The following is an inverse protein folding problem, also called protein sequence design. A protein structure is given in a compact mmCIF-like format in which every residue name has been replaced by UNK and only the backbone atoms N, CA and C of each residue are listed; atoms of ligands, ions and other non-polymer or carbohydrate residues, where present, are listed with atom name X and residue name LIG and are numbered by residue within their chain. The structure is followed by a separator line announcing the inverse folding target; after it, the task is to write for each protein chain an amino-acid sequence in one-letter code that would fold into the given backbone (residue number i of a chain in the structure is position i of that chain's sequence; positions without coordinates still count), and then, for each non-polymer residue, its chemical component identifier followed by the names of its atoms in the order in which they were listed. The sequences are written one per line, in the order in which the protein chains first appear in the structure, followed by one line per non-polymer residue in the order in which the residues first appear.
data_IF_658643772134
#
_entry.id   IF_658643772134
#
_cell.length_a   1.000
_cell.length_b   1.000
_cell.length_c   1.000
_cell.angle_alpha   90.00
_cell.angle_beta   90.00
_cell.angle_gamma   90.00
#
_symmetry.space_group_name_H-M   'P 1'
#
loop_
_entity.id
_entity.type
_entity.pdbx_description
1 polymer ?
#
# COMPACT_ATOMS: atom_id res chain seq x y z
N UNK A 1 -28.45 -2.65 3.95
CA UNK A 1 -29.36 -3.68 4.49
C UNK A 1 -28.57 -5.02 3.38
N UNK A 2 -27.86 -4.85 2.36
CA UNK A 2 -27.24 -5.82 1.33
C UNK A 2 -25.57 -6.12 2.08
N UNK A 3 -24.97 -5.17 2.70
CA UNK A 3 -23.63 -5.34 3.02
C UNK A 3 -23.25 -6.40 4.44
N UNK A 4 -24.33 -6.15 5.48
CA UNK A 4 -24.08 -7.07 6.85
C UNK A 4 -24.40 -8.26 6.11
N UNK A 5 -24.63 -9.00 5.25
CA UNK A 5 -25.14 -10.10 4.44
C UNK A 5 -23.79 -11.23 4.31
N UNK A 6 -23.01 -10.07 3.97
CA UNK A 6 -21.57 -10.39 2.96
C UNK A 6 -20.18 -10.37 4.40
N UNK A 7 -20.20 -9.64 5.14
CA UNK A 7 -18.86 -9.33 6.02
C UNK A 7 -20.12 -9.96 7.19
N UNK A 8 -19.61 -10.88 8.01
CA UNK A 8 -19.41 -12.08 8.95
C UNK A 8 -20.01 -10.62 10.10
N UNK A 9 -21.23 -11.76 11.52
CA UNK A 9 -21.32 -10.34 12.66
C UNK A 9 -19.69 -9.97 13.14
N UNK A 10 -18.45 -10.08 13.29
CA UNK A 10 -17.49 -9.93 13.78
C UNK A 10 -16.85 -8.63 13.80
N UNK A 11 -17.12 -8.10 12.06
CA UNK A 11 -16.67 -6.63 11.68
C UNK A 11 -17.68 -5.54 11.70
N UNK A 12 -17.52 -4.83 12.90
CA UNK A 12 -18.92 -3.33 12.87
C UNK A 12 -18.00 -2.29 12.86
N UNK A 13 -17.81 -1.73 11.65
CA UNK A 13 -17.30 -0.42 11.20
C UNK A 13 -17.83 0.67 11.76
N UNK A 14 -19.33 0.12 11.99
CA UNK A 14 -20.23 1.44 13.22
C UNK A 14 -19.28 2.09 14.36
N UNK A 15 -18.56 0.69 15.02
CA UNK A 15 -18.27 0.76 16.20
C UNK A 15 -16.74 0.60 16.41
N UNK A 16 -16.07 0.35 15.25
CA UNK A 16 -14.36 0.23 14.96
C UNK A 16 -14.42 0.91 13.54
N UNK A 17 -14.46 2.38 13.44
CA UNK A 17 -13.87 2.65 12.19
C UNK A 17 -12.65 2.62 11.57
N UNK A 18 -12.52 2.18 10.51
CA UNK A 18 -11.08 2.02 9.72
C UNK A 18 -11.02 3.06 8.52
N UNK A 19 -9.93 3.36 8.30
CA UNK A 19 -9.73 4.37 7.07
C UNK A 19 -9.92 3.42 5.78
N UNK A 20 -10.65 3.94 5.18
CA UNK A 20 -11.06 3.44 3.54
C UNK A 20 -10.13 4.05 2.37
N UNK A 21 -9.41 5.29 2.84
CA UNK A 21 -8.89 5.97 1.91
C UNK A 21 -7.99 7.14 2.72
N UNK A 22 -6.71 7.56 2.58
CA UNK A 22 -5.96 7.68 3.02
C UNK A 22 -4.93 8.88 2.31
N UNK A 23 -4.61 9.95 2.38
CA UNK A 23 -3.46 10.95 1.32
C UNK A 23 -2.55 11.47 2.12
N UNK A 24 -1.03 11.59 2.01
CA UNK A 24 -0.17 12.33 2.63
C UNK A 24 1.14 12.74 1.73
N UNK A 25 1.46 13.52 2.37
CA UNK A 25 2.54 14.00 1.93
C UNK A 25 3.93 14.58 2.99
N UNK A 26 5.31 13.79 2.60
CA UNK A 26 6.30 13.79 3.18
C UNK A 26 7.35 14.71 2.66
N UNK A 27 8.02 15.79 3.18
CA UNK A 27 8.92 16.55 2.33
C UNK A 27 10.03 15.72 3.34
N UNK A 28 10.89 16.15 2.84
CA UNK A 28 12.55 15.54 3.12
C UNK A 28 13.54 15.98 2.71
N UNK A 29 15.14 16.09 3.43
CA UNK A 29 15.82 16.49 2.74
C UNK A 29 17.45 15.28 2.76
N UNK A 30 17.97 15.38 1.59
CA UNK A 30 19.22 14.58 1.38
C UNK A 30 20.09 14.82 2.06
N UNK A 31 21.49 14.03 1.56
CA UNK A 31 22.84 14.26 2.61
C UNK A 31 23.53 15.53 2.19
N UNK A 32 22.89 16.01 0.42
CA UNK A 32 23.46 17.61 -0.17
C UNK A 32 22.28 18.51 0.15
N UNK A 33 21.61 18.58 0.80
CA UNK A 33 20.46 19.53 1.35
C UNK A 33 19.28 19.89 0.10
N UNK A 34 19.31 18.69 -0.82
CA UNK A 34 17.81 18.94 -1.54
C UNK A 34 16.38 18.52 -1.23
N UNK A 35 15.91 19.05 -1.60
CA UNK A 35 14.41 18.96 -1.33
C UNK A 35 14.09 17.79 -1.71
N UNK A 36 13.25 16.63 -0.80
CA UNK A 36 12.70 15.12 -1.68
C UNK A 36 10.89 15.34 -1.40
N UNK A 37 10.12 14.90 -2.00
CA UNK A 37 8.95 15.59 -1.98
C UNK A 37 8.38 13.60 -2.47
N UNK A 38 7.37 13.40 -1.05
CA UNK A 38 6.56 12.00 -1.50
C UNK A 38 5.88 11.98 -0.77
N UNK A 39 4.38 11.82 -1.89
CA UNK A 39 3.04 11.85 -2.27
C UNK A 39 2.61 10.38 -2.25
N UNK A 40 1.64 10.02 -1.53
CA UNK A 40 1.66 8.77 -1.45
C UNK A 40 -0.50 9.01 -1.25
N UNK A 41 -1.25 7.93 -2.23
CA UNK A 41 -2.65 7.78 -1.68
C UNK A 41 -2.93 6.47 -1.73
N UNK A 42 -3.54 6.11 -0.55
CA UNK A 42 -4.02 4.64 -0.83
C UNK A 42 -5.77 4.47 -0.79
N UNK A 43 -6.26 3.72 -1.06
CA UNK A 43 -7.46 3.35 -0.91
C UNK A 43 -8.07 1.73 -0.96
N UNK A 44 -9.01 1.48 -0.10
CA UNK A 44 -9.71 0.35 -0.01
C UNK A 44 -11.39 -0.06 -0.91
N UNK A 45 -11.57 1.60 -1.25
CA UNK A 45 -12.80 2.02 -1.85
C UNK A 45 -12.55 1.89 -3.59
N UNK A 46 -11.40 1.23 -4.36
CA UNK A 46 -10.91 1.08 -5.55
C UNK A 46 -11.82 0.33 -5.65
N UNK A 47 -12.32 0.35 -6.82
CA UNK A 47 -13.21 -0.70 -7.80
C UNK A 47 -12.84 -1.08 -8.87
N UNK A 48 -11.76 -1.52 -9.09
CA UNK A 48 -11.20 -2.02 -10.33
C UNK A 48 -10.57 -3.47 -10.83
N UNK A 49 -10.28 -3.99 -11.61
CA UNK A 49 -9.61 -5.59 -11.61
C UNK A 49 -8.15 -5.26 -11.12
N UNK A 50 -7.98 -6.56 -9.95
CA UNK A 50 -7.18 -6.55 -8.91
C UNK A 50 -6.31 -5.28 -8.03
N UNK A 51 -5.65 -5.20 -7.60
CA UNK A 51 -4.45 -4.34 -6.71
C UNK A 51 -3.76 -3.69 -7.19
N UNK A 52 -4.09 -2.69 -7.90
CA UNK A 52 -3.05 -1.26 -8.13
C UNK A 52 -1.95 -0.73 -7.33
N UNK A 53 -1.25 -0.63 -7.40
CA UNK A 53 -0.14 -0.28 -7.22
C UNK A 53 0.87 0.54 -8.50
N UNK A 54 0.84 2.00 -8.23
CA UNK A 54 1.38 3.05 -9.14
C UNK A 54 2.38 3.52 -8.09
N UNK A 55 3.59 3.60 -8.67
CA UNK A 55 4.81 4.41 -8.57
C UNK A 55 5.45 4.91 -9.45
N UNK A 56 5.73 6.89 -8.91
CA UNK A 56 6.41 7.37 -10.23
C UNK A 56 7.33 8.25 -9.30
N UNK A 57 8.10 8.69 -10.01
CA UNK A 57 9.52 9.15 -9.36
C UNK A 57 9.74 10.39 -10.47
N UNK A 58 10.06 11.26 -10.00
CA UNK A 58 10.27 12.56 -11.11
C UNK A 58 11.79 13.15 -10.68
N UNK A 59 12.36 13.26 -11.48
CA UNK A 59 14.11 14.12 -11.21
C UNK A 59 13.66 15.27 -12.55
N UNK A 60 15.00 16.05 -12.48
CA UNK A 60 15.10 17.20 -13.03
C UNK A 60 15.16 16.94 -15.01
N UNK A 61 15.96 15.76 -15.06
CA UNK A 61 16.50 15.04 -16.60
C UNK A 61 15.68 13.69 -16.65
N UNK A 62 15.13 12.82 -15.67
CA UNK A 62 14.60 11.81 -15.37
C UNK A 62 13.29 11.42 -15.06
N UNK A 63 12.63 10.96 -15.48
CA UNK A 63 11.26 9.67 -15.15
C UNK A 63 11.24 8.40 -14.70
N UNK A 64 10.81 8.36 -13.80
CA UNK A 64 10.29 6.73 -13.81
C UNK A 64 8.57 6.05 -13.17
N UNK A 65 8.37 5.16 -13.83
CA UNK A 65 6.90 4.95 -13.75
C UNK A 65 6.78 3.43 -13.33
N UNK A 66 5.87 2.32 -12.55
CA UNK A 66 5.48 1.32 -12.21
C UNK A 66 3.98 1.28 -12.15
N UNK A 67 3.64 0.25 -12.98
CA UNK A 67 2.00 0.23 -12.80
C UNK A 67 1.41 -1.20 -13.14
N UNK A 68 1.03 -1.94 -12.18
CA UNK A 68 1.03 -3.13 -11.66
C UNK A 68 0.14 -3.85 -12.63
N UNK A 69 -0.76 -2.68 -13.00
CA UNK A 69 -2.46 -3.03 -13.88
C UNK A 69 -2.08 -2.94 -15.15
N UNK A 70 -1.00 -2.54 -15.33
CA UNK A 70 -0.27 -1.79 -17.11
C UNK A 70 0.49 -2.98 -17.90
N UNK A 71 -0.19 -4.76 -17.22
CA UNK A 71 0.01 -5.64 -17.58
C UNK A 71 0.06 -5.49 -19.36
N UNK A 72 1.49 -6.29 -19.96
CA UNK A 72 0.96 -6.54 -21.54
C UNK A 72 0.32 -7.30 -21.62
N UNK A 73 0.13 -8.54 -21.17
CA UNK A 73 -1.27 -9.69 -21.11
C UNK A 73 -2.28 -9.15 -20.71
N UNK A 74 -3.57 -9.40 -21.75
CA UNK A 74 -4.86 -8.76 -21.20
C UNK A 74 -5.63 -9.56 -21.74
N UNK A 75 -7.06 -10.19 -20.77
CA UNK A 75 -8.11 -11.16 -21.21
C UNK A 75 -9.43 -10.61 -21.28
N UNK A 76 -10.02 -10.59 -22.56
CA UNK A 76 -11.40 -10.29 -22.44
C UNK A 76 -12.17 -11.49 -21.79
N UNK A 77 -13.19 -11.12 -20.54
CA UNK A 77 -14.53 -11.54 -20.97
C UNK A 77 -15.44 -10.88 -21.08
N UNK A 78 -16.32 -11.88 -22.04
CA UNK A 78 -17.52 -11.36 -22.15
C UNK A 78 -19.13 -11.58 -21.14
N UNK A 79 -20.16 -11.05 -21.33
CA UNK A 79 -21.35 -10.93 -20.56
C UNK A 79 -21.40 -12.56 -20.42
N UNK A 80 -21.73 -13.34 -21.08
CA UNK A 80 -22.16 -14.82 -21.21
C UNK A 80 -21.26 -15.49 -20.41
N UNK A 81 -20.19 -15.24 -19.99
CA UNK A 81 -18.96 -15.51 -19.31
C UNK A 81 -20.04 -15.76 -17.32
N UNK A 82 -20.05 -16.82 -17.04
CA UNK A 82 -20.49 -16.98 -15.58
C UNK A 82 -19.91 -17.77 -14.68
N UNK A 83 -19.19 -17.82 -13.31
CA UNK A 83 -18.67 -17.96 -12.25
C UNK A 83 -19.48 -18.49 -11.55
N UNK A 84 -19.36 -19.50 -10.68
CA UNK A 84 -20.09 -20.33 -9.68
C UNK A 84 -19.18 -19.04 -8.45
N UNK A 85 -20.47 -18.83 -7.90
CA UNK A 85 -19.97 -17.69 -6.25
C UNK A 85 -19.82 -18.67 -5.21
N UNK A 86 -18.40 -18.34 -5.11
CA UNK A 86 -17.66 -19.06 -4.00
C UNK A 86 -15.94 -19.13 -3.67
N UNK A 87 -15.56 -18.85 -4.00
CA UNK A 87 -14.26 -18.04 -4.42
C UNK A 87 -13.67 -16.81 -4.72
N UNK A 88 -14.69 -15.84 -4.09
CA UNK A 88 -14.65 -14.50 -4.12
C UNK A 88 -13.98 -14.07 -2.86
N UNK A 89 -12.16 -14.15 -3.22
CA UNK A 89 -11.46 -12.88 -2.56
C UNK A 89 -12.22 -11.71 -2.81
N UNK A 90 -12.08 -10.73 -2.08
CA UNK A 90 -13.16 -9.39 -2.19
C UNK A 90 -12.10 -8.34 -3.68
N UNK A 91 -10.09 -8.90 -3.59
CA UNK A 91 -9.59 -8.54 -4.55
C UNK A 91 -10.18 -9.39 -6.00
N UNK A 92 -11.02 -10.20 -5.99
CA UNK A 92 -11.18 -10.74 -7.28
C UNK A 92 -13.04 -10.74 -7.82
N UNK A 93 -13.56 -9.92 -7.36
CA UNK A 93 -15.05 -9.72 -7.20
C UNK A 93 -15.37 -9.22 -8.83
N UNK A 94 -14.44 -8.22 -9.19
CA UNK A 94 -14.57 -7.41 -10.66
C UNK A 94 -13.91 -8.20 -11.64
N UNK A 95 -13.29 -9.52 -11.62
CA UNK A 95 -12.72 -10.08 -12.57
C UNK A 95 -13.75 -10.91 -13.36
N UNK A 96 -14.64 -10.96 -13.43
CA UNK A 96 -15.46 -11.92 -14.05
C UNK A 96 -16.10 -11.63 -15.60
N UNK A 97 -16.22 -10.03 -15.82
CA UNK A 97 -16.51 -9.42 -16.95
C UNK A 97 -15.65 -8.66 -17.50
N UNK A 98 -15.24 -8.25 -19.06
CA UNK A 98 -14.56 -6.92 -19.21
C UNK A 98 -12.97 -7.08 -19.31
N UNK A 99 -12.12 -6.03 -19.59
CA UNK A 99 -11.07 -6.46 -19.77
C UNK A 99 -10.40 -6.47 -18.57
N UNK A 100 -9.19 -7.56 -18.06
CA UNK A 100 -8.35 -8.16 -17.26
C UNK A 100 -7.01 -8.40 -17.44
N UNK A 101 -6.44 -7.46 -17.02
CA UNK A 101 -5.35 -7.15 -16.44
C UNK A 101 -4.37 -8.41 -16.14
N UNK A 102 -3.17 -9.44 -16.50
CA UNK A 102 -3.08 -10.78 -15.94
C UNK A 102 -1.28 -10.46 -15.70
N UNK A 103 -1.43 -10.84 -14.59
CA UNK A 103 -0.11 -10.30 -14.06
C UNK A 103 0.50 -11.84 -13.64
N UNK A 104 1.82 -12.04 -14.61
CA UNK A 104 2.02 -13.31 -14.87
C UNK A 104 3.00 -14.02 -13.49
N UNK A 105 3.83 -12.80 -13.33
CA UNK A 105 4.38 -13.54 -11.53
C UNK A 105 4.51 -12.85 -11.19
N UNK A 106 3.57 -12.80 -10.09
CA UNK A 106 2.87 -11.68 -8.89
C UNK A 106 3.61 -11.89 -7.97
N UNK A 107 4.37 -12.85 -7.69
CA UNK A 107 5.45 -13.16 -6.59
C UNK A 107 6.61 -12.19 -7.08
N UNK A 108 7.19 -12.35 -8.28
CA UNK A 108 8.20 -11.48 -8.79
C UNK A 108 7.97 -9.98 -8.84
N UNK A 109 6.95 -9.90 -9.31
CA UNK A 109 6.42 -8.10 -9.77
C UNK A 109 6.63 -7.76 -8.00
N UNK A 110 5.95 -8.35 -7.26
CA UNK A 110 5.99 -7.62 -5.76
C UNK A 110 7.13 -7.81 -5.50
N UNK A 111 7.92 -8.51 -5.51
CA UNK A 111 9.41 -8.30 -5.61
C UNK A 111 9.47 -9.45 -4.14
N UNK A 112 8.49 -9.92 -3.59
CA UNK A 112 8.85 -11.26 -2.53
C UNK A 112 10.32 -12.13 -3.12
N UNK A 113 10.17 -12.93 -3.90
CA UNK A 113 11.10 -13.64 -4.52
C UNK A 113 12.35 -13.16 -4.07
N UNK A 114 12.84 -12.16 -4.65
CA UNK A 114 14.02 -11.64 -4.71
C UNK A 114 14.22 -10.75 -3.00
N UNK A 115 13.67 -10.49 -2.57
CA UNK A 115 13.81 -9.65 -0.94
C UNK A 115 13.82 -11.29 0.46
N UNK A 116 13.45 -12.52 -0.17
CA UNK A 116 13.16 -13.40 0.53
C UNK A 116 14.96 -13.57 0.52
N UNK A 117 15.22 -14.09 -1.07
CA UNK A 117 16.65 -14.71 -1.12
C UNK A 117 17.74 -13.63 -0.64
N UNK A 118 17.20 -12.52 -0.62
CA UNK A 118 18.62 -11.54 -0.28
C UNK A 118 18.73 -11.83 1.62
N UNK A 119 17.54 -11.77 2.13
CA UNK A 119 17.08 -11.96 3.61
C UNK A 119 18.24 -13.52 3.57
N UNK A 120 17.74 -14.37 3.41
CA UNK A 120 18.56 -15.64 3.65
C UNK A 120 19.90 -15.74 3.35
N UNK A 121 20.28 -14.79 1.93
CA UNK A 121 21.68 -14.95 1.67
C UNK A 121 22.50 -13.81 2.66
N UNK A 122 21.96 -13.09 3.21
CA UNK A 122 22.64 -12.14 4.37
C UNK A 122 22.53 -12.98 5.46
N UNK A 123 21.84 -13.53 5.71
CA UNK A 123 21.82 -14.07 6.75
C UNK A 123 22.61 -15.37 7.13
N UNK A 124 22.94 -16.15 5.97
CA UNK A 124 23.89 -17.42 5.63
C UNK A 124 24.86 -16.94 5.50
N UNK A 125 25.88 -15.49 4.99
CA UNK A 125 26.34 -15.04 5.32
C UNK A 125 27.19 -14.36 6.32
N UNK A 126 26.28 -13.92 7.24
CA UNK A 126 26.73 -13.15 8.06
C UNK A 126 26.83 -11.59 8.03
N UNK A 127 26.33 -11.05 7.09
CA UNK A 127 25.99 -9.83 6.10
C UNK A 127 24.49 -9.37 6.62
N UNK A 128 24.49 -8.11 7.11
CA UNK A 128 23.63 -6.90 7.63
C UNK A 128 23.15 -6.73 6.16
N UNK A 129 21.36 -6.96 6.03
CA UNK A 129 20.59 -6.73 4.82
C UNK A 129 20.76 -5.21 4.81
N UNK A 130 20.27 -5.02 3.45
CA UNK A 130 20.41 -3.43 2.99
C UNK A 130 18.89 -2.70 3.81
N UNK A 131 18.01 -3.39 4.35
CA UNK A 131 17.00 -2.86 4.93
C UNK A 131 16.86 -3.87 6.32
N UNK A 132 16.97 -2.95 7.57
CA UNK A 132 17.09 -3.51 8.31
C UNK A 132 15.77 -2.90 9.41
N UNK A 133 15.27 -3.74 11.16
CA UNK A 133 14.17 -3.47 11.44
C UNK A 133 14.51 -1.77 12.28
N UNK A 134 15.75 -0.81 11.90
CA UNK A 134 15.47 0.72 12.26
C UNK A 134 14.77 1.11 10.96
N UNK A 135 15.60 0.62 9.65
CA UNK A 135 14.07 1.61 8.40
C UNK A 135 12.82 1.27 8.47
N UNK A 136 12.42 0.19 9.30
CA UNK A 136 10.85 -0.11 9.45
C UNK A 136 10.27 0.54 10.41
N UNK A 137 10.98 0.83 11.52
CA UNK A 137 10.88 1.76 12.70
C UNK A 137 10.67 3.39 12.18
N UNK A 138 11.21 4.07 10.94
CA UNK A 138 11.23 4.81 10.55
C UNK A 138 9.96 5.21 9.52
N UNK A 139 9.77 4.32 8.89
CA UNK A 139 8.52 4.12 8.25
C UNK A 139 7.45 4.24 9.23
N UNK A 140 7.27 3.25 10.36
CA UNK A 140 6.02 3.85 11.38
C UNK A 140 6.37 5.37 11.86
N UNK A 141 7.24 5.85 12.08
CA UNK A 141 7.58 7.21 12.75
C UNK A 141 6.80 8.66 11.71
N UNK A 142 7.26 8.07 10.23
CA UNK A 142 6.76 8.98 9.59
C UNK A 142 4.98 8.52 9.14
N UNK A 143 4.32 6.91 9.54
CA UNK A 143 3.56 6.75 9.36
C UNK A 143 2.36 7.80 10.34
N UNK A 144 3.34 7.72 11.96
CA UNK A 144 2.38 7.93 12.99
C UNK A 144 2.05 10.23 12.76
N UNK A 145 3.27 10.07 11.66
CA UNK A 145 3.55 11.72 11.74
C UNK A 145 2.21 11.75 10.56
N UNK A 146 2.33 11.59 9.84
CA UNK A 146 0.91 11.69 9.09
C UNK A 146 -0.43 11.37 9.80
N UNK A 147 -0.40 10.65 10.56
CA UNK A 147 -2.07 10.49 11.53
C UNK A 147 -2.07 11.53 12.31
N UNK A 148 -1.17 11.79 13.14
CA UNK A 148 -0.92 13.03 13.71
C UNK A 148 -1.11 14.49 13.28
N UNK A 149 -0.29 14.43 12.03
CA UNK A 149 -0.93 15.91 11.17
C UNK A 149 -2.36 15.93 10.24
N UNK A 150 -3.38 14.55 10.81
CA UNK A 150 -4.30 14.96 10.16
C UNK A 150 -5.38 14.98 10.67
N UNK A 151 -5.13 14.19 12.18
CA UNK A 151 -5.73 14.70 13.73
C UNK A 151 -6.16 15.86 13.94
N UNK A 152 -4.71 16.78 13.80
CA UNK A 152 -4.52 18.48 14.18
C UNK A 152 -4.87 19.00 13.32
N UNK A 153 -4.70 18.74 11.84
CA UNK A 153 -4.66 19.42 10.86
C UNK A 153 -3.31 20.53 10.79
N UNK A 154 -2.32 20.12 11.19
CA UNK A 154 -0.80 21.03 11.08
C UNK A 154 0.18 20.02 10.27
N UNK A 155 1.17 20.77 10.32
CA UNK A 155 2.39 20.41 10.08
C UNK A 155 3.19 19.52 10.79
N UNK A 156 3.54 18.31 10.65
CA UNK A 156 4.47 17.43 11.77
C UNK A 156 5.59 17.19 11.29
N UNK A 157 6.85 18.25 12.60
CA UNK A 157 7.92 18.23 11.85
C UNK A 157 8.92 16.72 12.57
N UNK A 158 9.15 16.17 11.85
CA UNK A 158 9.81 14.86 12.52
C UNK A 158 10.77 14.85 13.99
N UNK A 159 11.63 15.64 13.18
CA UNK A 159 12.89 15.79 14.58
C UNK A 159 12.38 17.13 15.43
N UNK A 160 11.30 17.47 15.75
CA UNK A 160 11.10 18.25 16.85
C UNK A 160 9.71 18.11 17.36
N UNK A 161 9.38 16.42 16.75
CA UNK A 161 8.26 15.88 17.44
C UNK A 161 8.04 14.50 18.21
N UNK A 162 8.26 14.16 19.49
CA UNK A 162 7.76 12.88 20.10
C UNK A 162 7.03 12.36 19.76
N UNK A 163 6.62 11.14 19.07
CA UNK A 163 5.56 10.22 19.11
C UNK A 163 5.75 8.61 19.69
N UNK A 164 7.07 9.07 20.48
CA UNK A 164 6.67 7.14 20.88
C UNK A 164 5.60 6.89 21.93
N UNK A 165 4.80 7.51 22.43
CA UNK A 165 3.60 7.24 22.84
C UNK A 165 2.02 7.95 22.05
N UNK A 166 2.39 8.44 21.14
CA UNK A 166 1.29 8.39 19.62
C UNK A 166 0.38 7.38 19.80
N UNK A 167 -0.79 7.27 19.77
CA UNK A 167 -1.71 6.23 19.01
C UNK A 167 -2.68 7.06 17.99
N UNK A 168 -2.75 6.44 17.03
CA UNK A 168 -3.74 7.09 15.81
C UNK A 168 -4.89 6.84 16.25
N UNK A 169 -5.89 8.34 15.88
CA UNK A 169 -7.69 7.74 16.30
C UNK A 169 -7.65 6.62 16.71
N UNK A 170 -7.73 5.88 14.96
CA UNK A 170 -8.23 4.79 14.28
C UNK A 170 -7.36 3.32 15.20
N UNK A 171 -6.50 3.43 16.07
CA UNK A 171 -5.79 2.39 17.13
C UNK A 171 -6.34 2.59 18.59
N UNK A 172 -6.85 3.77 18.97
CA UNK A 172 -7.59 3.38 20.32
C UNK A 172 -8.42 2.77 20.44
N UNK A 173 -8.93 2.57 21.79
CA UNK A 173 -9.70 1.27 22.23
C UNK A 173 -10.81 2.12 22.38
#
# INVERSE_FOLDING_TARGET
RRRKRVVGAEVDYSRRPAEDFARGTLVLEDEQGHTLMIECSTSWAYVGPGLRIQIELLGPEYAMEINTLGTELKVFLSREVRGSAGEDLVEKQNAEQGLMPVLEDEAGIYGYTEEDRHMVECFRKGLRPSETFHDGVAVVEMLMALYRSAETGQTVYLAETDLSDYVPPVARA
#
